data_IF_364840241230
#
_entry.id   IF_364840241230
#
_cell.length_a   1.000
_cell.length_b   1.000
_cell.length_c   1.000
_cell.angle_alpha   90.00
_cell.angle_beta   90.00
_cell.angle_gamma   90.00
#
_symmetry.space_group_name_H-M   'P 1'
#
loop_
_entity.id
_entity.type
_entity.pdbx_description
1 polymer ?
#
# COMPACT_ATOMS: atom_id res chain seq x y z
N UNK A 1 -21.32 9.90 -11.86
CA UNK A 1 -19.58 9.84 -10.66
C UNK A 1 -20.20 9.51 -9.25
N UNK A 2 -21.02 10.16 -8.55
CA UNK A 2 -21.29 10.56 -7.41
C UNK A 2 -22.28 8.94 -6.75
N UNK A 3 -22.94 8.45 -7.53
CA UNK A 3 -23.66 7.31 -6.96
C UNK A 3 -22.30 5.95 -6.69
N UNK A 4 -21.66 5.63 -7.63
CA UNK A 4 -20.66 4.90 -7.12
C UNK A 4 -19.64 5.13 -5.86
N UNK A 5 -19.44 6.17 -5.90
CA UNK A 5 -18.73 6.86 -4.30
C UNK A 5 -19.50 6.33 -3.38
N UNK A 6 -20.87 6.66 -3.27
CA UNK A 6 -21.75 6.26 -2.14
C UNK A 6 -22.57 4.83 -2.34
N UNK A 7 -21.60 3.87 -2.92
CA UNK A 7 -21.69 2.43 -2.71
C UNK A 7 -21.27 2.13 -1.11
N UNK A 8 -21.56 0.90 -0.55
CA UNK A 8 -21.42 0.31 0.98
C UNK A 8 -19.52 -0.21 1.20
N UNK A 9 -19.24 -0.52 -0.48
CA UNK A 9 -17.84 -0.97 -0.32
C UNK A 9 -17.44 0.30 0.29
N UNK A 10 -17.23 1.52 0.22
CA UNK A 10 -16.51 2.45 0.17
C UNK A 10 -16.71 3.13 1.87
N UNK A 11 -17.83 2.39 2.51
CA UNK A 11 -18.08 3.14 3.93
C UNK A 11 -17.20 2.34 5.04
N UNK A 12 -16.32 1.73 4.74
CA UNK A 12 -15.12 1.61 5.90
C UNK A 12 -13.65 1.13 4.64
N UNK A 13 -12.57 1.03 5.65
CA UNK A 13 -10.91 0.88 5.38
C UNK A 13 -11.23 -0.17 4.75
N UNK A 14 -11.57 -1.17 5.98
CA UNK A 14 -11.17 -2.74 5.76
C UNK A 14 -11.83 -3.46 4.30
N UNK A 15 -12.96 -2.64 3.94
CA UNK A 15 -14.07 -3.72 2.73
C UNK A 15 -12.85 -3.71 1.38
N UNK A 16 -12.38 -1.89 0.62
CA UNK A 16 -11.80 -2.11 -0.27
C UNK A 16 -10.38 -2.61 0.36
N UNK A 17 -9.27 -2.55 0.78
CA UNK A 17 -7.99 -2.79 1.29
C UNK A 17 -7.91 -4.28 1.63
N UNK A 18 -9.01 -4.73 1.84
CA UNK A 18 -9.13 -6.61 1.87
C UNK A 18 -9.34 -6.86 0.58
N UNK A 19 -9.77 -6.71 -0.09
CA UNK A 19 -10.41 -7.02 -1.67
C UNK A 19 -8.85 -6.87 -2.23
N UNK A 20 -8.53 -5.74 -2.29
CA UNK A 20 -7.21 -5.52 -3.03
C UNK A 20 -6.60 -6.29 -2.51
N UNK A 21 -5.80 -6.57 -1.30
CA UNK A 21 -5.59 -6.89 -0.59
C UNK A 21 -5.24 -8.23 -0.85
N UNK A 22 -6.80 -9.38 -1.17
CA UNK A 22 -7.13 -10.96 -1.44
C UNK A 22 -6.35 -10.97 -2.85
N UNK A 23 -6.60 -9.93 -3.78
CA UNK A 23 -6.38 -10.10 -5.03
C UNK A 23 -5.58 -10.06 -5.58
N UNK A 24 -4.29 -9.50 -4.75
CA UNK A 24 -3.10 -8.73 -5.55
C UNK A 24 -2.67 -9.96 -5.01
N UNK A 25 -2.60 -10.69 -3.58
CA UNK A 25 -1.62 -12.00 -3.15
C UNK A 25 -2.25 -12.95 -3.90
N UNK A 26 -3.30 -13.31 -4.27
CA UNK A 26 -3.73 -14.53 -5.56
C UNK A 26 -2.78 -13.90 -7.15
N UNK A 27 -2.64 -12.70 -7.73
CA UNK A 27 -2.23 -12.58 -8.25
C UNK A 27 -0.63 -12.24 -8.67
N UNK A 28 -0.17 -11.87 -7.74
CA UNK A 28 1.64 -11.88 -6.93
C UNK A 28 1.89 -13.40 -6.85
N UNK A 29 1.26 -14.34 -6.01
CA UNK A 29 1.27 -15.72 -6.07
C UNK A 29 1.70 -16.88 -7.51
N UNK A 30 0.21 -16.49 -8.21
CA UNK A 30 0.66 -16.74 -9.43
C UNK A 30 1.60 -16.22 -10.05
N UNK A 31 2.21 -15.53 -10.36
CA UNK A 31 3.18 -14.37 -11.02
C UNK A 31 4.89 -15.67 -10.53
N UNK A 32 4.66 -15.29 -9.06
CA UNK A 32 5.88 -16.06 -8.44
C UNK A 32 5.93 -17.64 -8.85
N UNK A 33 4.92 -18.01 -8.81
CA UNK A 33 4.25 -19.47 -9.23
C UNK A 33 4.95 -20.04 -10.91
N UNK A 34 4.56 -19.02 -11.87
CA UNK A 34 4.82 -19.03 -13.06
C UNK A 34 6.76 -18.65 -12.90
N UNK A 35 7.02 -18.00 -12.24
CA UNK A 35 8.47 -17.97 -12.43
C UNK A 35 9.48 -18.93 -11.73
N UNK A 36 8.56 -19.72 -10.84
CA UNK A 36 8.99 -20.82 -10.70
C UNK A 36 9.26 -22.17 -11.85
N UNK A 37 7.90 -22.24 -12.16
CA UNK A 37 7.64 -22.60 -13.22
C UNK A 37 8.22 -22.82 -14.38
N UNK A 38 9.26 -21.02 -14.62
CA UNK A 38 9.85 -20.99 -16.22
C UNK A 38 9.19 -20.54 -17.27
N UNK A 39 7.62 -19.94 -16.65
CA UNK A 39 6.69 -19.75 -17.68
C UNK A 39 6.69 -17.98 -17.53
N UNK A 40 7.17 -17.47 -16.48
CA UNK A 40 7.24 -15.85 -16.27
C UNK A 40 8.97 -15.28 -16.17
N UNK A 41 8.78 -14.27 -16.57
CA UNK A 41 10.11 -13.66 -16.30
C UNK A 41 9.30 -12.41 -15.63
N UNK A 42 10.46 -12.41 -14.22
CA UNK A 42 10.05 -11.41 -13.21
C UNK A 42 10.39 -9.62 -13.58
N UNK A 43 9.81 -8.94 -13.32
CA UNK A 43 9.73 -7.75 -13.49
C UNK A 43 11.64 -7.48 -13.41
N UNK A 44 11.68 -6.46 -14.56
CA UNK A 44 13.33 -5.96 -14.84
C UNK A 44 13.82 -4.78 -13.77
N UNK A 45 12.71 -4.17 -12.81
CA UNK A 45 13.19 -3.16 -11.71
C UNK A 45 14.27 -3.20 -10.69
N UNK A 46 13.94 -4.63 -10.20
CA UNK A 46 14.67 -5.24 -9.32
C UNK A 46 15.67 -6.11 -9.69
N UNK A 47 16.96 -6.00 -8.92
CA UNK A 47 17.59 -7.40 -9.53
C UNK A 47 17.56 -8.55 -9.17
N UNK A 48 16.93 -9.18 -8.04
CA UNK A 48 17.07 -10.24 -7.80
C UNK A 48 15.24 -10.62 -7.36
N UNK A 49 15.03 -11.37 -7.82
CA UNK A 49 13.38 -11.94 -8.01
C UNK A 49 12.95 -12.55 -6.77
N UNK A 50 13.56 -13.18 -6.06
CA UNK A 50 13.08 -13.41 -4.92
C UNK A 50 13.30 -12.12 -3.55
N UNK A 51 13.93 -11.07 -3.54
CA UNK A 51 13.87 -9.53 -2.89
C UNK A 51 12.74 -9.30 -3.20
N UNK A 52 12.38 -9.14 -5.19
CA UNK A 52 10.95 -8.72 -5.33
C UNK A 52 9.72 -9.32 -4.86
N UNK A 53 9.86 -10.62 -4.97
CA UNK A 53 8.61 -11.52 -4.29
C UNK A 53 8.83 -10.87 -3.15
N UNK A 54 9.25 -10.82 -2.24
CA UNK A 54 9.35 -10.27 -1.00
C UNK A 54 9.16 -8.82 -0.38
N UNK A 55 9.26 -8.01 -1.27
CA UNK A 55 9.13 -6.60 -1.61
C UNK A 55 7.46 -6.30 -1.58
N UNK A 56 6.94 -7.58 -2.33
CA UNK A 56 5.02 -7.84 -3.00
C UNK A 56 4.39 -8.15 -1.49
N UNK A 57 5.32 -9.10 -1.23
CA UNK A 57 4.44 -9.45 0.12
C UNK A 57 4.42 -8.69 1.35
N UNK A 58 5.58 -8.19 1.60
CA UNK A 58 5.51 -6.96 2.70
C UNK A 58 4.79 -5.55 2.68
N UNK A 59 5.29 -4.99 1.63
CA UNK A 59 4.78 -3.57 0.32
C UNK A 59 3.50 -3.45 -0.08
N UNK A 60 3.00 -4.47 -0.80
CA UNK A 60 2.16 -4.82 -1.57
C UNK A 60 1.05 -5.54 -0.78
N UNK A 61 0.80 -6.77 -0.69
CA UNK A 61 -0.18 -7.45 0.39
C UNK A 61 -0.24 -6.89 1.55
N UNK A 62 0.74 -7.15 2.55
CA UNK A 62 0.97 -6.67 4.21
C UNK A 62 0.02 -5.67 4.31
N UNK A 63 0.76 -4.25 3.40
CA UNK A 63 0.92 -3.43 3.75
C UNK A 63 -0.79 -3.39 3.43
N UNK A 64 -1.39 -3.67 2.08
CA UNK A 64 -2.75 -3.31 1.97
C UNK A 64 -4.03 -3.75 2.94
N UNK A 65 -3.68 -4.76 3.97
CA UNK A 65 -4.52 -5.84 5.25
C UNK A 65 -4.22 -4.12 6.63
N UNK A 66 -3.03 -4.12 6.70
CA UNK A 66 -2.32 -2.86 7.54
C UNK A 66 -3.65 -1.91 7.47
N UNK A 67 -3.70 -1.48 6.03
CA UNK A 67 -4.11 -0.30 5.89
C UNK A 67 -5.45 -0.49 6.57
N UNK A 68 -6.32 -1.17 5.39
CA UNK A 68 -7.70 -1.56 6.02
C UNK A 68 -7.48 -1.84 7.50
N UNK A 69 -7.10 -2.28 8.07
CA UNK A 69 -7.26 -1.87 9.75
C UNK A 69 -6.73 -1.39 10.71
N UNK A 70 -6.05 -0.50 10.02
CA UNK A 70 -5.99 0.81 10.92
C UNK A 70 -7.05 2.01 10.41
N UNK A 71 -7.30 2.05 9.10
CA UNK A 71 -8.00 2.75 8.49
C UNK A 71 -9.55 2.86 9.73
N UNK A 72 -9.87 1.50 9.86
CA UNK A 72 -11.06 1.05 10.76
C UNK A 72 -11.24 1.35 12.34
N UNK A 73 -9.48 0.86 12.47
CA UNK A 73 -9.04 0.80 14.03
C UNK A 73 -9.25 2.51 14.77
N UNK A 74 -8.78 3.42 13.50
CA UNK A 74 -7.93 4.40 14.62
C UNK A 74 -9.81 5.59 14.36
N UNK A 75 -10.66 5.14 13.70
CA UNK A 75 -12.41 5.34 13.86
C UNK A 75 -12.60 5.20 15.40
N UNK A 76 -12.55 4.08 15.78
CA UNK A 76 -13.14 3.35 16.64
C UNK A 76 -12.17 3.72 17.84
N UNK A 77 -10.79 4.30 17.68
CA UNK A 77 -9.46 4.50 18.88
C UNK A 77 -10.11 6.54 19.09
N UNK A 78 -10.49 6.99 18.15
CA UNK A 78 -10.95 8.50 18.54
C UNK A 78 -12.55 8.84 19.08
N UNK A 79 -12.88 7.82 18.44
CA UNK A 79 -14.48 8.14 18.33
C UNK A 79 -14.87 8.85 17.35
N UNK A 80 -14.31 9.19 16.43
CA UNK A 80 -14.30 9.93 15.07
C UNK A 80 -15.24 9.15 13.82
N UNK A 81 -15.61 9.65 13.14
CA UNK A 81 -15.82 9.21 11.88
C UNK A 81 -14.97 8.40 11.20
N UNK A 82 -15.25 7.47 10.34
CA UNK A 82 -14.19 7.03 9.66
C UNK A 82 -14.07 7.35 8.09
N UNK A 83 -12.80 6.87 7.67
CA UNK A 83 -12.44 7.35 6.52
C UNK A 83 -13.53 6.75 5.50
N UNK A 84 -13.58 7.57 4.60
CA UNK A 84 -15.04 6.78 3.52
C UNK A 84 -14.99 7.34 2.11
N UNK A 85 -15.46 6.76 1.42
CA UNK A 85 -15.72 7.63 -0.09
C UNK A 85 -14.41 7.82 -0.76
N UNK A 86 -14.44 9.33 -1.22
CA UNK A 86 -13.21 9.65 -2.28
C UNK A 86 -11.65 9.63 -1.52
N UNK A 87 -11.91 9.89 0.00
CA UNK A 87 -10.45 9.44 1.12
C UNK A 87 -9.96 7.91 0.86
N UNK A 88 -11.08 6.95 0.80
CA UNK A 88 -10.53 5.75 0.52
C UNK A 88 -10.11 5.50 -0.96
N UNK A 89 -10.97 6.01 -2.01
CA UNK A 89 -10.42 5.83 -3.56
C UNK A 89 -9.33 6.22 -3.39
N UNK A 90 -8.93 7.63 -2.93
CA UNK A 90 -7.75 8.47 -3.13
C UNK A 90 -6.35 7.10 -2.58
N UNK A 91 -6.33 6.81 -1.53
CA UNK A 91 -5.53 5.73 -0.87
C UNK A 91 -5.54 4.72 -1.19
N UNK A 92 -6.63 3.39 -1.85
CA UNK A 92 -6.40 2.61 -2.81
C UNK A 92 -5.70 3.34 -4.11
N UNK A 93 -6.23 4.12 -4.90
CA UNK A 93 -5.43 4.38 -6.19
C UNK A 93 -3.58 4.66 -5.82
N UNK A 94 -3.22 5.28 -4.71
CA UNK A 94 -2.11 5.65 -4.77
C UNK A 94 -1.49 4.10 -4.30
N UNK A 95 -2.04 3.70 -3.77
CA UNK A 95 -1.53 2.38 -3.57
C UNK A 95 -1.55 1.22 -4.95
N UNK A 96 -2.51 0.73 -5.45
CA UNK A 96 -2.47 0.00 -6.88
C UNK A 96 -1.62 1.08 -7.82
N UNK A 97 -1.31 2.06 -8.04
CA UNK A 97 -0.56 2.73 -8.41
C UNK A 97 1.27 2.54 -8.27
N UNK A 98 1.30 2.18 -6.75
CA UNK A 98 2.78 2.14 -6.28
C UNK A 98 3.36 0.58 -7.27
N UNK A 99 1.71 -0.53 -6.69
CA UNK A 99 1.92 -1.87 -7.80
C UNK A 99 2.30 -1.69 -9.06
N UNK A 100 1.43 -0.76 -9.41
CA UNK A 100 1.68 -0.46 -11.20
C UNK A 100 2.74 -0.50 -11.84
N UNK A 101 3.47 0.37 -10.96
CA UNK A 101 4.92 1.30 -11.59
C UNK A 101 5.96 0.24 -11.50
N UNK A 102 5.61 -0.86 -10.36
CA UNK A 102 6.63 -1.52 -9.84
C UNK A 102 6.87 -2.96 -10.79
N UNK A 103 6.10 -3.19 -10.76
CA UNK A 103 5.48 -4.80 -11.92
C UNK A 103 5.35 -4.38 -13.42
N UNK A 104 5.28 -3.37 -14.12
CA UNK A 104 4.72 -3.54 -15.24
C UNK A 104 5.45 -2.00 -16.03
N UNK A 105 6.75 -2.53 -16.95
CA UNK A 105 7.47 -1.62 -17.90
C UNK A 105 6.28 -0.62 -18.23
N UNK A 106 6.22 1.03 -17.62
CA UNK A 106 5.82 1.64 -18.01
C UNK A 106 6.58 3.25 -19.44
N UNK A 107 7.78 2.62 -19.23
CA UNK A 107 8.78 3.97 -19.66
C UNK A 107 8.49 4.59 -19.07
N UNK A 108 8.46 4.84 -17.65
CA UNK A 108 8.79 5.82 -16.74
C UNK A 108 10.20 6.13 -16.68
N UNK A 109 10.79 7.25 -15.67
CA UNK A 109 12.02 7.18 -15.23
C UNK A 109 12.35 6.78 -14.19
N UNK A 110 13.24 6.12 -13.52
CA UNK A 110 13.27 5.46 -12.41
C UNK A 110 13.28 6.14 -10.89
N UNK A 111 13.77 7.16 -11.18
CA UNK A 111 13.07 8.22 -9.66
C UNK A 111 11.71 8.40 -9.58
N UNK A 112 11.31 8.72 -10.66
CA UNK A 112 9.67 8.41 -10.94
C UNK A 112 8.70 7.46 -10.36
N UNK A 113 9.09 6.52 -10.75
CA UNK A 113 8.85 4.82 -10.14
C UNK A 113 9.24 4.95 -8.52
N UNK A 114 10.22 4.97 -7.95
CA UNK A 114 10.28 5.20 -6.80
C UNK A 114 9.31 6.27 -6.45
N UNK A 115 9.26 7.68 -6.78
CA UNK A 115 8.51 8.36 -5.72
C UNK A 115 7.15 7.52 -5.52
N UNK A 116 6.97 7.37 -6.88
CA UNK A 116 5.03 7.05 -6.97
C UNK A 116 4.81 5.83 -6.08
N UNK A 117 5.96 4.98 -5.60
CA UNK A 117 6.07 3.46 -5.20
C UNK A 117 5.70 4.20 -3.63
N UNK A 118 6.45 4.82 -3.28
CA UNK A 118 6.58 5.02 -2.05
C UNK A 118 5.50 6.12 -1.63
N UNK A 119 4.72 7.28 -1.80
CA UNK A 119 3.17 8.22 -1.38
C UNK A 119 2.23 7.32 -1.05
N UNK A 120 2.39 5.84 -1.21
CA UNK A 120 1.39 5.75 -0.17
C UNK A 120 1.40 5.36 1.25
N UNK A 121 2.39 4.93 1.60
CA UNK A 121 2.77 5.06 3.11
C UNK A 121 2.18 6.04 3.72
N UNK A 122 3.28 7.51 3.60
CA UNK A 122 3.04 8.83 3.96
C UNK A 122 1.81 9.22 4.02
N UNK A 123 0.80 9.06 3.04
CA UNK A 123 -0.53 9.68 2.51
C UNK A 123 -1.20 8.59 3.64
N UNK A 124 -0.86 7.14 3.66
CA UNK A 124 -1.90 6.64 4.95
C UNK A 124 -1.66 7.04 6.23
N UNK A 125 -0.35 7.56 6.73
CA UNK A 125 0.20 8.00 7.85
C UNK A 125 -0.49 9.71 8.07
N UNK A 126 -0.47 10.26 7.04
CA UNK A 126 -1.23 11.44 7.73
C UNK A 126 -2.99 11.36 7.34
N UNK A 127 -3.12 10.36 6.71
CA UNK A 127 -4.93 10.04 7.44
C UNK A 127 -5.29 9.51 8.69
N UNK A 128 -4.11 9.10 9.06
CA UNK A 128 -4.04 8.55 10.54
C UNK A 128 -3.93 9.65 11.38
N UNK A 129 -2.79 10.30 10.93
CA UNK A 129 -2.21 11.82 11.91
C UNK A 129 -3.26 12.29 12.75
N UNK A 130 -3.96 12.85 11.94
CA UNK A 130 -5.49 13.76 11.41
C UNK A 130 -5.97 13.61 12.98
N UNK A 131 -6.72 12.47 12.85
CA UNK A 131 -7.74 11.84 13.61
C UNK A 131 -7.15 11.51 14.93
N UNK A 132 -5.96 11.19 15.18
CA UNK A 132 -5.05 10.41 15.93
C UNK A 132 -4.60 11.87 17.37
N UNK A 133 -4.38 13.28 16.51
CA UNK A 133 -3.95 14.48 17.03
C UNK A 133 -5.06 14.74 16.96
N UNK A 134 -6.47 15.23 17.03
CA UNK A 134 -7.38 15.55 17.29
C UNK A 134 -8.21 14.96 18.68
N UNK A 135 -7.91 13.56 18.44
CA UNK A 135 -8.34 12.87 19.53
C UNK A 135 -7.31 13.08 20.93
N UNK A 136 -6.63 13.61 20.63
CA UNK A 136 -5.40 13.29 21.76
C UNK A 136 -4.53 11.94 21.88
N UNK A 137 -5.20 10.70 21.05
CA UNK A 137 -4.74 9.17 21.57
C UNK A 137 -3.38 9.63 21.17
N UNK A 138 -3.00 10.09 22.66
CA UNK A 138 -1.23 9.31 22.22
C UNK A 138 -0.54 8.02 22.40
N UNK A 139 -1.41 6.55 23.01
CA UNK A 139 -1.29 5.54 22.74
C UNK A 139 -0.82 4.94 21.61
N UNK A 140 -1.94 5.20 20.13
CA UNK A 140 -1.84 5.03 19.51
C UNK A 140 -0.70 5.34 18.42
N UNK A 141 0.14 6.65 18.73
CA UNK A 141 1.17 7.16 17.95
C UNK A 141 2.21 6.38 17.55
N UNK A 142 2.29 5.11 17.92
CA UNK A 142 2.85 3.88 17.99
C UNK A 142 3.09 3.78 16.28
N UNK A 143 1.48 3.65 15.98
CA UNK A 143 1.37 3.07 14.11
C UNK A 143 1.94 3.97 13.11
N UNK A 144 1.80 5.52 13.99
CA UNK A 144 2.58 6.12 12.74
C UNK A 144 4.34 5.90 12.79
N UNK A 145 4.64 5.90 14.22
CA UNK A 145 6.17 5.26 14.45
C UNK A 145 6.21 3.77 13.46
N UNK A 146 5.67 3.14 13.55
CA UNK A 146 5.81 2.01 12.70
C UNK A 146 5.93 1.98 11.07
N UNK A 147 4.72 2.90 11.15
CA UNK A 147 4.70 3.50 9.16
C UNK A 147 5.57 4.23 8.86
N UNK A 148 6.61 5.07 9.91
CA UNK A 148 7.46 5.79 9.16
C UNK A 148 8.79 4.98 9.29
N UNK A 149 9.16 3.73 10.29
CA UNK A 149 9.89 3.06 10.07
C UNK A 149 10.22 1.99 8.67
N UNK A 150 8.77 1.46 8.28
CA UNK A 150 8.58 0.98 7.31
C UNK A 150 8.62 1.71 5.88
N UNK A 151 8.19 3.04 5.51
CA UNK A 151 7.92 3.92 5.00
C UNK A 151 10.07 4.07 4.45
N UNK A 152 10.97 4.27 5.80
CA UNK A 152 12.12 4.17 5.42
C UNK A 152 12.85 3.29 4.99
N UNK A 153 12.44 1.62 5.32
CA UNK A 153 13.17 0.39 5.08
C UNK A 153 12.83 0.55 3.53
N UNK A 154 11.63 0.66 3.27
CA UNK A 154 10.94 0.55 1.68
C UNK A 154 11.85 1.38 1.15
N UNK A 155 11.75 3.12 1.28
CA UNK A 155 12.74 3.82 0.34
C UNK A 155 14.22 3.65 0.68
N UNK A 156 14.82 3.04 1.63
CA UNK A 156 15.92 2.33 1.38
C UNK A 156 16.21 1.52 0.96
N UNK A 157 14.99 0.06 0.42
CA UNK A 157 15.28 -0.84 -0.32
C UNK A 157 14.99 -0.38 -1.84
N UNK A 158 14.44 0.62 -2.15
CA UNK A 158 14.11 1.02 -3.69
C UNK A 158 15.32 1.91 -3.92
N UNK A 159 15.78 2.00 -3.31
CA UNK A 159 17.12 3.27 -3.67
C UNK A 159 18.51 2.32 -4.06
N UNK A 160 18.22 1.22 -3.00
CA UNK A 160 19.54 0.54 -2.87
C UNK A 160 19.77 -0.61 -3.84
N UNK A 161 18.62 -1.38 -3.85
CA UNK A 161 18.37 -2.96 -4.93
C UNK A 161 18.40 -2.40 -6.66
N UNK A 162 18.85 -1.19 -7.06
CA UNK A 162 18.73 -1.21 -8.22
C UNK A 162 19.56 -1.95 -9.13
N UNK A 163 18.96 -1.99 -10.21
CA UNK A 163 19.96 -2.12 -11.24
C UNK A 163 21.01 -1.42 -12.16
N UNK A 164 22.16 -1.33 -11.90
CA UNK A 164 23.03 -0.74 -12.42
C UNK A 164 23.79 -0.35 -13.44
#
# INVERSE_FOLDING_TARGET
MMKFLNSSFWGRGFRPFFFLGAAYSLISLLIWGGFYGGIVTPPSFMLDPVSWHAHEMIYGFCMAIVSGFLLTAVANWTGGAPARHVHLVGLCLLWVIGRVVLNVNIGLPQPIIIALALLFIPALAVSLSIPLIRSRNKRNFIFLGLLSCLFACDATFLVFDQPR
#
